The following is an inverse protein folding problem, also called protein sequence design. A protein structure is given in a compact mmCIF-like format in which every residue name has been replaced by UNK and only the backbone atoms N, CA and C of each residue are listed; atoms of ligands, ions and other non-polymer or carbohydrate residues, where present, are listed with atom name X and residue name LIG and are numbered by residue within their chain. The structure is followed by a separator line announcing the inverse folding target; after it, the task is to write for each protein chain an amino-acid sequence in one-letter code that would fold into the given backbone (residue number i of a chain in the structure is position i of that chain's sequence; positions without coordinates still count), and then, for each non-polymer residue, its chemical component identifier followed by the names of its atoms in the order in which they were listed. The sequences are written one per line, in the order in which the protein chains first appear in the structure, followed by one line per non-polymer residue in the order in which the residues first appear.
data_IF_167199668169
#
_entry.id   IF_167199668169
#
_cell.length_a   1.000
_cell.length_b   1.000
_cell.length_c   1.000
_cell.angle_alpha   90.00
_cell.angle_beta   90.00
_cell.angle_gamma   90.00
#
_symmetry.space_group_name_H-M   'P 1'
#
loop_
_entity.id
_entity.type
_entity.pdbx_description
1 polymer ?
#
# COMPACT_ATOMS: atom_id res chain seq x y z
N UNK A 1 -24.86 5.02 -11.39
CA UNK A 1 -23.81 5.29 -10.43
C UNK A 1 -22.95 5.93 -11.92
N UNK A 2 -22.24 7.06 -10.65
CA UNK A 2 -20.84 7.47 -11.83
C UNK A 2 -19.52 6.40 -11.25
N UNK A 3 -18.84 6.40 -12.33
CA UNK A 3 -17.39 5.38 -11.92
C UNK A 3 -16.54 5.91 -13.19
N UNK A 4 -15.52 5.53 -13.02
CA UNK A 4 -14.01 5.55 -13.69
C UNK A 4 -14.26 4.30 -14.43
N UNK A 5 -14.34 4.59 -15.77
CA UNK A 5 -14.46 3.19 -16.27
C UNK A 5 -13.31 2.84 -17.16
N UNK A 6 -12.22 1.38 -18.02
CA UNK A 6 -11.30 1.37 -18.32
C UNK A 6 -12.30 0.51 -19.45
N UNK A 7 -11.64 0.82 -20.73
CA UNK A 7 -12.18 0.30 -22.02
C UNK A 7 -11.35 -0.83 -22.82
N UNK A 8 -9.94 -0.22 -22.57
CA UNK A 8 -8.95 -0.89 -23.19
C UNK A 8 -7.38 -0.34 -22.24
N UNK A 9 -6.36 -1.81 -22.53
CA UNK A 9 -4.92 -1.00 -21.97
C UNK A 9 -4.59 0.17 -22.57
N UNK A 10 -4.07 1.16 -21.44
CA UNK A 10 -3.38 2.57 -22.28
C UNK A 10 -2.93 3.32 -20.54
N UNK A 11 -2.45 4.26 -21.35
CA UNK A 11 -1.71 5.45 -20.42
C UNK A 11 -3.51 6.12 -19.98
N UNK A 12 -3.13 7.50 -19.14
CA UNK A 12 -3.95 7.81 -18.31
C UNK A 12 -5.77 8.40 -18.80
N UNK A 13 -5.14 8.60 -20.22
CA UNK A 13 -6.60 8.92 -20.74
C UNK A 13 -7.45 8.08 -21.47
N UNK A 14 -6.89 6.57 -20.71
CA UNK A 14 -8.37 5.95 -21.01
C UNK A 14 -9.19 5.65 -19.90
N UNK A 15 -8.55 6.50 -18.74
CA UNK A 15 -10.15 6.21 -17.75
C UNK A 15 -10.85 7.68 -18.20
N UNK A 16 -12.08 7.00 -18.19
CA UNK A 16 -13.35 7.66 -18.77
C UNK A 16 -14.12 7.51 -17.60
N UNK A 17 -14.90 8.98 -17.04
CA UNK A 17 -15.74 9.03 -16.35
C UNK A 17 -16.91 8.81 -16.47
N UNK A 18 -17.78 8.21 -16.45
CA UNK A 18 -19.42 8.08 -16.92
C UNK A 18 -20.15 7.30 -16.42
N UNK A 19 -21.14 7.00 -16.67
CA UNK A 19 -22.70 6.53 -15.84
C UNK A 19 -22.30 4.51 -16.11
N UNK A 20 -21.88 4.10 -15.24
CA UNK A 20 -22.42 2.54 -15.10
C UNK A 20 -23.49 1.88 -14.12
N UNK A 21 -23.76 1.01 -14.95
CA UNK A 21 -24.66 -0.04 -13.75
C UNK A 21 -24.51 0.22 -12.63
N UNK A 22 -25.53 0.31 -11.28
CA UNK A 22 -25.48 0.19 -9.54
C UNK A 22 -25.34 -1.14 -9.67
N UNK A 23 -24.29 -1.47 -9.24
CA UNK A 23 -23.63 -3.12 -8.56
C UNK A 23 -25.01 -3.86 -7.00
N UNK A 24 -24.66 -4.40 -7.65
CA UNK A 24 -25.98 -5.37 -6.25
C UNK A 24 -25.15 -6.50 -5.51
N UNK A 25 -25.02 -6.20 -3.96
CA UNK A 25 -24.49 -7.28 -3.49
C UNK A 25 -25.17 -8.45 -3.65
N UNK A 26 -24.03 -9.61 -3.59
CA UNK A 26 -24.54 -11.00 -3.44
C UNK A 26 -24.54 -11.14 -1.70
N UNK A 27 -24.77 -12.72 -1.35
CA UNK A 27 -24.53 -12.92 -0.62
C UNK A 27 -23.11 -12.92 0.56
N UNK A 28 -23.14 -12.41 1.36
CA UNK A 28 -21.90 -12.47 2.18
C UNK A 28 -21.01 -10.74 1.65
N UNK A 29 -21.82 -10.18 1.01
CA UNK A 29 -21.68 -8.91 0.66
C UNK A 29 -22.27 -7.08 0.83
N UNK A 30 -22.00 -6.45 1.04
CA UNK A 30 -22.04 -5.45 1.15
C UNK A 30 -21.91 -4.05 0.11
N UNK A 31 -23.19 -3.06 0.06
CA UNK A 31 -23.09 -2.25 -0.55
C UNK A 31 -22.57 -0.91 0.04
N UNK A 32 -21.24 -0.49 -0.24
CA UNK A 32 -20.91 0.90 0.02
C UNK A 32 -21.37 2.02 -0.60
N UNK A 33 -20.81 3.08 0.07
CA UNK A 33 -21.13 4.65 -0.93
C UNK A 33 -19.71 4.89 -0.94
N UNK A 34 -18.56 4.85 -1.85
CA UNK A 34 -17.68 5.06 -1.21
C UNK A 34 -17.48 7.10 -1.18
N UNK A 35 -16.62 6.93 -0.04
CA UNK A 35 -16.74 8.47 0.11
C UNK A 35 -15.16 8.89 -0.54
N UNK A 36 -14.10 8.31 -0.37
CA UNK A 36 -13.18 7.99 -1.07
C UNK A 36 -12.25 6.56 -1.27
N UNK A 37 -11.55 6.87 -2.69
CA UNK A 37 -10.44 5.79 -3.04
C UNK A 37 -9.03 6.72 -2.87
N UNK A 38 -7.68 5.16 -2.78
CA UNK A 38 -6.72 5.71 -2.91
C UNK A 38 -6.29 5.43 -4.00
N UNK A 39 -5.08 6.31 -5.09
CA UNK A 39 -4.64 5.70 -5.91
C UNK A 39 -3.24 5.39 -5.46
N UNK A 40 -2.90 3.82 -5.93
CA UNK A 40 -1.47 3.45 -6.20
C UNK A 40 -1.08 2.61 -7.21
N UNK A 41 0.67 2.19 -7.25
CA UNK A 41 1.11 2.01 -8.18
C UNK A 41 0.35 0.92 -9.03
N UNK A 42 -0.68 0.17 -8.10
CA UNK A 42 -1.22 -1.52 -8.68
C UNK A 42 -2.24 -0.86 -9.53
N UNK A 43 -2.81 0.29 -9.55
CA UNK A 43 -4.08 0.72 -10.48
C UNK A 43 -3.38 1.05 -11.66
N UNK A 44 -2.31 2.09 -11.92
CA UNK A 44 -1.75 2.25 -12.89
C UNK A 44 -1.64 1.31 -14.19
N UNK A 45 -0.65 0.24 -12.92
CA UNK A 45 -0.03 -0.59 -13.59
C UNK A 45 -0.82 -1.49 -14.04
N UNK A 46 -1.80 -1.55 -13.77
CA UNK A 46 -3.43 -2.86 -13.89
C UNK A 46 -3.62 -2.07 -15.09
N UNK A 47 -3.89 -0.49 -15.17
CA UNK A 47 -4.53 -0.01 -16.71
C UNK A 47 -3.52 0.10 -17.54
N UNK A 48 -2.32 0.30 -17.26
CA UNK A 48 -1.24 0.10 -18.64
C UNK A 48 -1.29 -1.34 -19.19
N UNK A 49 -2.26 -2.14 -18.10
CA UNK A 49 -1.45 -3.64 -19.00
C UNK A 49 -0.67 -4.14 -18.32
N UNK A 50 0.79 -3.98 -17.37
CA UNK A 50 1.60 -4.51 -17.23
C UNK A 50 1.50 -5.66 -16.20
N UNK A 51 -0.05 -5.90 -15.56
CA UNK A 51 -0.15 -6.68 -14.82
C UNK A 51 -0.96 -7.78 -15.56
N UNK A 52 -1.82 -7.58 -16.82
CA UNK A 52 -2.23 -8.54 -17.77
C UNK A 52 -2.21 -9.77 -17.41
N UNK A 53 -1.28 -10.49 -17.10
CA UNK A 53 -0.51 -12.26 -17.06
C UNK A 53 -0.92 -12.41 -15.65
N UNK A 54 -0.99 -11.94 -14.29
CA UNK A 54 -1.45 -12.14 -13.53
C UNK A 54 -2.64 -11.83 -12.44
N UNK A 55 -2.72 -10.26 -12.66
CA UNK A 55 -4.11 -9.72 -12.30
C UNK A 55 -5.08 -8.77 -13.53
N UNK A 56 -5.39 -9.61 -14.78
CA UNK A 56 -6.19 -8.99 -15.93
C UNK A 56 -7.23 -8.06 -15.68
N UNK A 57 -8.06 -7.25 -16.17
CA UNK A 57 -9.28 -6.77 -16.54
C UNK A 57 -9.77 -6.83 -18.08
N UNK A 58 -11.36 -7.34 -17.60
CA UNK A 58 -12.24 -7.54 -18.37
C UNK A 58 -12.73 -5.41 -18.87
N UNK A 59 -13.12 -5.77 -19.85
CA UNK A 59 -13.67 -4.24 -20.68
C UNK A 59 -15.04 -4.38 -21.15
N UNK A 60 -15.63 -3.39 -20.93
CA UNK A 60 -15.07 -2.16 -19.77
C UNK A 60 -15.29 -3.07 -18.97
N UNK A 61 -14.59 -2.06 -17.78
CA UNK A 61 -14.19 -2.62 -16.25
C UNK A 61 -13.56 -1.36 -15.30
N UNK A 62 -14.20 -1.61 -14.43
CA UNK A 62 -14.07 -0.78 -13.17
C UNK A 62 -12.34 -0.91 -12.61
N UNK A 63 -11.51 0.17 -11.95
CA UNK A 63 -10.24 0.11 -11.42
C UNK A 63 -10.21 0.77 -9.90
N UNK A 64 -9.22 0.80 -9.01
CA UNK A 64 -9.22 0.69 -7.59
C UNK A 64 -8.89 -0.22 -7.15
N UNK A 65 -8.27 -0.08 -6.17
CA UNK A 65 -7.94 -1.38 -4.61
C UNK A 65 -8.23 -0.72 -3.45
N UNK A 66 -8.26 0.30 -2.74
CA UNK A 66 -8.33 1.47 -1.77
C UNK A 66 -9.71 1.83 -1.72
N UNK A 67 -10.71 1.74 -0.82
CA UNK A 67 -11.68 3.17 -0.66
C UNK A 67 -11.97 2.86 0.75
N UNK A 68 -12.47 4.50 1.39
CA UNK A 68 -13.77 4.20 2.70
C UNK A 68 -14.71 4.76 2.10
N UNK A 69 -15.87 4.56 2.81
CA UNK A 69 -17.02 5.03 2.44
C UNK A 69 -18.27 4.58 3.89
N UNK A 70 -19.52 4.32 3.61
CA UNK A 70 -21.08 4.10 4.40
C UNK A 70 -21.37 3.12 4.06
N UNK A 71 -21.35 1.96 4.20
CA UNK A 71 -22.61 1.06 4.56
C UNK A 71 -23.81 1.27 3.95
N UNK A 72 -24.99 0.86 2.97
CA UNK A 72 -25.59 1.34 2.18
C UNK A 72 -26.96 0.69 2.59
N UNK A 73 -26.27 -0.57 1.83
CA UNK A 73 -27.32 -2.08 1.89
C UNK A 73 -26.38 -3.33 2.48
N UNK A 74 -27.09 -4.57 2.95
CA UNK A 74 -26.35 -5.47 3.14
C UNK A 74 -27.27 -6.95 3.24
N UNK A 75 -26.46 -7.65 2.37
CA UNK A 75 -26.92 -8.85 1.91
C UNK A 75 -27.09 -10.08 2.54
N UNK A 76 -28.10 -10.74 2.96
CA UNK A 76 -27.80 -12.17 3.78
C UNK A 76 -26.55 -13.03 4.14
N UNK A 77 -26.33 -12.92 5.06
CA UNK A 77 -25.06 -13.61 5.64
C UNK A 77 -23.53 -12.98 6.23
N UNK A 78 -24.22 -11.30 5.90
CA UNK A 78 -23.03 -10.38 6.31
C UNK A 78 -23.40 -10.66 7.90
N UNK A 79 -22.66 -10.38 9.14
CA UNK A 79 -22.32 -10.59 10.49
C UNK A 79 -21.58 -8.77 10.94
N UNK A 80 -21.80 -8.52 12.21
CA UNK A 80 -20.36 -7.51 12.80
C UNK A 80 -20.48 -6.21 12.04
N UNK A 81 -21.64 -5.77 10.62
CA UNK A 81 -22.36 -4.80 10.27
C UNK A 81 -23.35 -4.38 10.36
N UNK A 82 -23.45 -3.18 9.72
CA UNK A 82 -24.63 -2.28 9.46
C UNK A 82 -25.08 -1.24 8.95
N UNK A 83 -26.09 -0.81 8.55
CA UNK A 83 -26.15 0.35 7.12
C UNK A 83 -26.27 1.33 7.85
N UNK A 84 -24.96 2.86 7.17
CA UNK A 84 -24.45 3.38 8.25
C UNK A 84 -23.34 3.27 8.52
N UNK A 85 -22.62 2.09 8.99
CA UNK A 85 -21.55 1.98 8.99
C UNK A 85 -20.23 2.22 8.40
N UNK A 86 -19.57 3.43 9.03
CA UNK A 86 -18.19 3.59 7.79
C UNK A 86 -17.08 2.69 7.96
N UNK A 87 -16.68 2.60 6.97
CA UNK A 87 -15.74 1.06 7.01
C UNK A 87 -14.68 1.93 5.75
N UNK A 88 -14.12 0.57 5.40
CA UNK A 88 -12.78 1.14 4.77
C UNK A 88 -12.11 -0.43 4.37
N UNK A 89 -11.49 -0.10 3.11
CA UNK A 89 -10.59 -2.18 2.80
C UNK A 89 -9.97 -1.52 1.50
N UNK A 90 -9.46 -2.74 1.43
CA UNK A 90 -8.84 -3.11 -0.18
C UNK A 90 -9.84 -4.31 -0.81
N UNK A 91 -10.34 -3.62 -1.68
CA UNK A 91 -11.73 -3.75 -2.41
C UNK A 91 -11.02 -3.84 -3.89
N UNK A 92 -11.82 -5.00 -4.85
CA UNK A 92 -12.04 -4.37 -5.91
C UNK A 92 -13.13 -3.34 -6.38
N UNK A 93 -12.01 -2.76 -7.82
CA UNK A 93 -13.50 -1.74 -8.58
C UNK A 93 -13.92 -0.48 -7.72
N UNK A 94 -12.98 0.44 -6.86
CA UNK A 94 -13.24 1.25 -5.69
C UNK A 94 -12.90 2.50 -6.44
N UNK A 95 -13.00 2.84 -7.45
CA UNK A 95 -12.99 4.39 -8.19
C UNK A 95 -14.57 4.79 -8.94
N UNK A 96 -15.72 4.76 -8.19
CA UNK A 96 -17.12 4.62 -8.23
C UNK A 96 -17.80 5.00 -7.22
N UNK A 97 -18.75 5.33 -7.19
CA UNK A 97 -19.50 5.90 -5.95
C UNK A 97 -20.31 5.11 -5.50
N UNK A 98 -20.48 3.85 -5.31
CA UNK A 98 -20.62 2.73 -5.29
C UNK A 98 -19.94 1.41 -5.47
N UNK A 99 -19.50 0.74 -4.42
CA UNK A 99 -18.95 -0.40 -4.66
C UNK A 99 -19.41 -1.55 -3.76
N UNK A 100 -19.52 -2.85 -4.14
CA UNK A 100 -19.95 -3.66 -3.41
C UNK A 100 -18.53 -4.54 -3.11
N UNK A 101 -18.33 -5.30 -2.30
CA UNK A 101 -17.45 -5.29 -1.33
C UNK A 101 -17.83 -6.75 0.15
N UNK A 102 -16.96 -7.44 -0.20
CA UNK A 102 -16.91 -8.52 0.88
C UNK A 102 -16.97 -8.30 1.90
N UNK A 103 -17.74 -8.43 3.46
CA UNK A 103 -17.81 -8.53 4.84
C UNK A 103 -16.54 -8.79 5.11
N UNK A 104 -16.37 -10.25 5.08
CA UNK A 104 -14.71 -10.51 5.57
C UNK A 104 -13.34 -9.49 4.86
N UNK A 105 -13.70 -8.58 4.24
CA UNK A 105 -12.58 -7.72 4.17
C UNK A 105 -12.67 -6.64 4.25
N UNK A 106 -14.10 -6.25 5.26
CA UNK A 106 -14.09 -4.76 5.80
C UNK A 106 -13.45 -5.00 7.02
N UNK A 107 -13.17 -3.35 7.36
CA UNK A 107 -12.65 -3.09 8.84
C UNK A 107 -13.71 -1.58 9.17
N UNK A 108 -14.54 -1.43 9.85
CA UNK A 108 -14.31 -0.25 10.64
C UNK A 108 -13.60 0.83 10.90
N UNK A 109 -14.08 2.24 10.64
CA UNK A 109 -13.08 3.00 10.61
C UNK A 109 -13.10 3.52 12.22
N UNK A 110 -12.03 3.42 12.85
CA UNK A 110 -12.34 3.77 14.17
C UNK A 110 -13.03 5.32 14.58
N UNK A 111 -13.48 5.00 15.98
CA UNK A 111 -13.75 6.51 16.15
C UNK A 111 -12.51 7.82 16.07
N UNK A 112 -12.88 8.83 15.52
CA UNK A 112 -11.90 10.34 15.69
C UNK A 112 -11.00 9.61 14.46
N UNK A 113 -10.76 8.56 13.79
CA UNK A 113 -10.36 8.83 12.32
C UNK A 113 -11.03 9.60 11.12
N UNK A 114 -10.51 10.47 10.99
CA UNK A 114 -11.48 10.67 9.35
C UNK A 114 -12.03 9.61 8.23
N UNK A 115 -12.82 9.98 7.18
CA UNK A 115 -13.15 8.82 6.93
C UNK A 115 -12.32 9.00 5.39
N UNK A 116 -12.45 10.01 5.17
CA UNK A 116 -11.54 10.17 3.63
C UNK A 116 -10.28 9.85 3.79
N UNK A 117 -9.49 9.97 4.66
CA UNK A 117 -8.38 9.67 5.45
C UNK A 117 -8.01 8.10 5.73
N UNK A 118 -9.37 7.61 5.71
CA UNK A 118 -8.85 6.07 6.21
C UNK A 118 -9.37 5.61 4.41
N UNK A 119 -9.36 6.01 3.64
CA UNK A 119 -9.00 5.58 2.38
C UNK A 119 -7.59 5.51 1.53
N UNK A 120 -6.63 6.00 2.48
CA UNK A 120 -5.05 5.96 1.89
C UNK A 120 -4.16 4.95 2.78
N UNK A 121 -5.26 4.15 3.45
CA UNK A 121 -4.84 3.33 4.63
C UNK A 121 -4.58 2.01 3.85
N UNK A 122 -5.52 1.71 3.25
CA UNK A 122 -5.36 -0.17 3.26
C UNK A 122 -4.52 -0.87 2.44
N UNK A 123 -4.44 -0.53 1.16
CA UNK A 123 -3.04 -1.53 0.47
C UNK A 123 -1.46 -1.21 1.12
N UNK A 124 -1.32 0.20 1.55
CA UNK A 124 -0.28 0.63 1.58
C UNK A 124 0.46 0.06 3.85
N UNK A 125 -0.43 0.32 4.33
CA UNK A 125 -0.57 -0.51 5.73
C UNK A 125 -0.40 -1.87 5.91
N UNK A 126 -1.01 -2.28 4.99
CA UNK A 126 -1.42 -3.63 5.04
C UNK A 126 0.05 -4.62 4.17
N UNK A 127 0.33 -3.83 3.18
CA UNK A 127 1.56 -3.97 2.50
C UNK A 127 2.75 -4.14 3.34
N UNK A 128 3.22 -2.64 3.91
CA UNK A 128 3.98 -2.51 5.01
C UNK A 128 4.60 -3.39 6.01
N UNK A 129 3.60 -3.75 6.96
CA UNK A 129 3.34 -5.36 7.86
C UNK A 129 3.62 -6.36 7.05
N UNK A 130 2.94 -6.72 6.03
CA UNK A 130 3.40 -8.22 5.62
C UNK A 130 4.55 -8.24 4.95
N UNK A 131 5.41 -6.87 4.39
CA UNK A 131 6.75 -7.24 3.95
C UNK A 131 7.37 -7.46 5.24
N UNK A 132 7.79 -6.63 6.37
CA UNK A 132 8.18 -6.66 7.63
C UNK A 132 8.06 -8.14 8.07
N UNK A 133 6.56 -8.26 8.12
CA UNK A 133 6.64 -9.96 8.39
C UNK A 133 7.06 -11.02 7.81
N UNK A 134 7.48 -10.34 6.80
CA UNK A 134 7.82 -11.94 5.42
C UNK A 134 9.49 -11.94 5.89
N UNK A 135 10.10 -10.52 6.43
CA UNK A 135 11.40 -10.38 7.05
C UNK A 135 12.16 -11.61 7.78
N UNK A 136 10.84 -11.90 8.66
CA UNK A 136 10.95 -12.52 10.20
C UNK A 136 12.00 -12.13 11.59
N UNK A 137 12.48 -10.73 11.20
CA UNK A 137 13.06 -9.92 12.29
C UNK A 137 12.12 -9.71 13.36
N UNK A 138 13.25 -10.11 14.51
CA UNK A 138 12.96 -10.44 16.14
C UNK A 138 13.49 -8.94 16.64
N UNK A 139 12.96 -8.75 17.90
CA UNK A 139 13.32 -7.60 18.81
C UNK A 139 15.26 -7.25 18.99
N UNK A 140 15.91 -6.73 19.03
CA UNK A 140 17.00 -6.23 19.31
C UNK A 140 17.73 -7.05 17.57
N UNK A 141 16.75 -6.97 17.14
CA UNK A 141 17.47 -7.69 15.38
C UNK A 141 17.69 -6.21 14.43
N UNK A 142 18.87 -5.98 13.38
CA UNK A 142 18.54 -4.65 12.35
C UNK A 142 17.81 -4.98 11.20
N UNK A 143 16.85 -4.22 10.72
CA UNK A 143 16.43 -4.54 9.76
C UNK A 143 16.55 -3.26 9.20
N UNK A 144 17.43 -2.78 7.60
CA UNK A 144 16.80 -1.93 6.58
C UNK A 144 15.55 -1.60 5.80
N UNK A 145 14.77 -0.77 6.01
CA UNK A 145 13.53 -0.68 5.68
C UNK A 145 13.61 0.50 4.18
N UNK A 146 13.95 -0.12 2.87
CA UNK A 146 14.71 0.73 1.66
C UNK A 146 13.20 1.60 1.51
N UNK A 147 13.40 2.51 1.17
CA UNK A 147 11.97 4.03 0.76
C UNK A 147 10.99 4.17 2.28
N UNK A 148 11.77 4.09 3.35
CA UNK A 148 11.45 4.45 4.35
C UNK A 148 10.35 5.64 4.64
N UNK A 149 10.63 6.62 4.24
CA UNK A 149 9.69 7.64 4.07
C UNK A 149 8.32 7.71 3.05
N UNK A 150 8.17 6.32 2.28
CA UNK A 150 7.15 6.41 1.25
C UNK A 150 6.12 5.24 2.15
N UNK A 151 4.49 5.43 1.55
CA UNK A 151 3.46 5.19 2.71
C UNK A 151 3.79 3.59 2.70
N UNK A 152 4.09 2.79 1.89
CA UNK A 152 4.72 1.27 2.52
C UNK A 152 5.60 1.59 3.88
N UNK A 153 6.83 2.26 3.52
CA UNK A 153 7.98 2.09 4.02
C UNK A 153 7.33 2.88 5.14
N UNK A 154 6.97 3.62 5.47
CA UNK A 154 6.70 4.15 7.32
C UNK A 154 5.62 3.01 8.07
N UNK A 155 4.38 2.35 6.74
CA UNK A 155 4.28 1.25 7.47
C UNK A 155 5.15 0.35 8.16
N UNK A 156 5.90 -0.28 7.24
CA UNK A 156 7.22 -1.08 7.70
C UNK A 156 8.28 -0.68 8.93
N UNK A 157 7.98 0.99 8.66
CA UNK A 157 9.03 1.12 9.69
C UNK A 157 8.20 1.11 11.12
N UNK A 158 7.15 1.72 11.20
CA UNK A 158 6.18 1.57 12.36
C UNK A 158 5.97 0.14 12.85
N UNK A 159 5.96 -1.09 11.73
CA UNK A 159 5.58 -2.31 12.21
C UNK A 159 6.60 -2.94 12.78
N UNK A 160 8.16 -2.49 12.36
CA UNK A 160 9.35 -2.79 13.07
C UNK A 160 9.65 -2.43 14.28
N UNK A 161 9.47 -1.10 14.78
CA UNK A 161 9.63 -0.62 15.81
C UNK A 161 8.55 -1.34 16.85
N UNK A 162 7.47 -1.38 16.37
CA UNK A 162 6.37 -2.72 17.56
C UNK A 162 6.98 -3.34 17.66
N UNK A 163 7.83 -4.34 17.25
CA UNK A 163 8.57 -5.36 17.28
C UNK A 163 9.42 -5.16 18.26
N UNK A 164 10.49 -4.07 18.31
CA UNK A 164 11.61 -4.39 19.09
C UNK A 164 12.46 -4.12 17.91
N UNK A 165 12.70 -4.42 17.20
CA UNK A 165 13.51 -4.06 15.80
C UNK A 165 14.87 -2.62 15.95
N UNK A 166 15.89 -2.99 15.60
CA UNK A 166 16.63 -1.97 15.34
C UNK A 166 16.41 -1.18 13.59
N UNK A 167 16.02 -0.43 13.84
CA UNK A 167 15.19 0.15 12.33
C UNK A 167 16.42 0.96 11.62
N UNK A 168 17.11 0.57 10.26
CA UNK A 168 17.87 1.98 9.67
C UNK A 168 16.84 1.93 8.25
N UNK A 169 16.58 3.17 8.07
CA UNK A 169 15.72 4.24 6.96
C UNK A 169 16.38 4.08 5.95
N UNK A 170 16.28 3.59 4.78
CA UNK A 170 17.11 3.65 3.42
C UNK A 170 16.08 4.53 3.05
N UNK A 171 16.98 5.93 2.56
CA UNK A 171 16.35 7.01 1.88
C UNK A 171 17.21 7.52 1.19
N UNK A 172 16.70 8.71 -0.10
CA UNK A 172 16.95 9.35 -1.12
C UNK A 172 17.84 10.02 -0.19
N UNK A 173 19.28 10.95 -0.24
CA UNK A 173 20.39 11.69 0.34
C UNK A 173 19.39 12.97 1.16
N UNK A 174 18.43 13.53 -0.02
CA UNK A 174 17.22 14.67 0.20
C UNK A 174 16.49 14.36 1.00
N UNK A 175 16.41 13.23 1.24
CA UNK A 175 14.92 12.80 2.50
C UNK A 175 15.58 12.33 4.29
N UNK A 176 16.90 12.53 4.45
CA UNK A 176 17.18 12.02 5.42
C UNK A 176 16.85 12.92 6.82
N UNK A 177 16.40 13.34 6.49
CA UNK A 177 15.57 14.66 7.25
C UNK A 177 14.43 14.06 7.33
N UNK A 178 13.38 13.98 6.87
CA UNK A 178 12.18 13.27 6.96
C UNK A 178 12.67 12.18 7.64
N UNK A 179 13.54 11.02 6.94
CA UNK A 179 13.74 9.80 7.61
C UNK A 179 13.55 10.06 8.84
N UNK A 180 13.94 10.92 10.04
CA UNK A 180 14.26 11.02 11.83
C UNK A 180 12.69 11.64 11.75
N UNK A 181 11.80 11.72 10.93
CA UNK A 181 10.39 11.70 11.69
C UNK A 181 9.50 10.42 11.30
N UNK A 182 10.29 9.43 10.58
CA UNK A 182 9.23 8.19 10.95
C UNK A 182 9.82 7.09 11.65
N UNK A 183 10.50 7.44 12.76
CA UNK A 183 10.66 6.22 13.68
C UNK A 183 11.78 5.41 13.71
N UNK A 184 12.56 5.23 12.84
CA UNK A 184 14.04 4.57 12.40
C UNK A 184 15.08 5.22 13.36
N UNK A 185 15.79 4.16 14.15
CA UNK A 185 16.88 4.43 14.84
C UNK A 185 17.82 5.35 13.81
N UNK A 186 17.71 5.26 12.82
CA UNK A 186 18.78 5.69 11.48
C UNK A 186 18.76 5.92 10.27
N UNK A 187 19.14 6.68 9.55
CA UNK A 187 18.74 6.91 8.40
C UNK A 187 19.98 6.56 7.27
N UNK A 188 20.17 6.29 6.28
CA UNK A 188 21.67 6.10 5.19
C UNK A 188 20.70 6.48 4.20
N UNK A 189 21.77 7.11 3.37
CA UNK A 189 21.38 7.57 1.43
C UNK A 189 21.70 6.26 0.74
N UNK A 190 20.75 5.74 0.62
CA UNK A 190 20.93 4.44 -0.77
C UNK A 190 21.06 5.25 -1.92
N UNK A 191 21.50 6.31 -2.63
CA UNK A 191 21.92 7.00 -3.78
C UNK A 191 23.41 7.38 -3.30
N UNK A 192 23.94 7.32 -2.01
CA UNK A 192 25.14 7.41 -1.85
C UNK A 192 26.53 6.40 -1.70
N UNK A 193 27.11 5.60 -2.47
CA UNK A 193 27.51 4.76 -2.55
C UNK A 193 28.54 4.26 -1.52
N UNK A 194 29.38 5.22 -0.99
CA UNK A 194 30.29 5.38 0.40
C UNK A 194 29.10 4.70 1.49
N UNK A 195 28.18 5.71 1.89
CA UNK A 195 26.87 5.19 2.73
C UNK A 195 26.58 3.54 2.70
N UNK A 196 26.44 3.10 1.64
CA UNK A 196 26.19 1.53 1.53
C UNK A 196 27.12 0.94 2.23
N UNK A 197 28.36 0.72 1.14
CA UNK A 197 29.51 0.40 1.79
C UNK A 197 29.93 0.41 2.69
N UNK A 198 29.77 1.60 3.86
CA UNK A 198 30.12 1.54 5.34
C UNK A 198 29.06 0.81 6.16
N UNK A 199 27.66 0.57 5.31
CA UNK A 199 26.80 0.08 6.08
C UNK A 199 27.15 -1.26 6.97
N UNK A 200 26.99 -1.34 8.16
CA UNK A 200 27.12 -2.79 9.16
C UNK A 200 26.21 -3.87 8.48
N UNK A 201 26.63 -5.31 8.51
CA UNK A 201 25.84 -6.42 8.38
C UNK A 201 24.13 -6.72 8.79
N UNK A 202 23.21 -6.79 8.34
CA UNK A 202 22.08 -6.03 8.27
C UNK A 202 21.43 -8.08 8.46
N UNK A 203 20.49 -7.87 9.39
CA UNK A 203 19.66 -9.14 9.62
C UNK A 203 18.66 -9.41 8.85
N UNK A 204 18.30 -7.94 8.03
CA UNK A 204 17.05 -8.45 6.89
C UNK A 204 17.14 -6.92 6.16
N UNK A 205 16.67 -6.96 5.32
CA UNK A 205 16.25 -5.85 4.09
C UNK A 205 14.27 -5.70 4.06
N UNK A 206 13.82 -4.93 4.07
CA UNK A 206 12.25 -4.34 3.70
C UNK A 206 12.52 -3.46 2.62
N UNK A 207 12.14 -3.67 1.29
CA UNK A 207 12.75 -3.46 0.32
C UNK A 207 11.12 -3.05 -0.56
N UNK A 208 11.16 -1.66 -1.00
CA UNK A 208 10.20 -0.85 -1.12
C UNK A 208 10.43 -0.01 -2.95
N UNK A 209 11.53 -0.20 -2.90
CA UNK A 209 12.25 0.57 -4.31
C UNK A 209 12.67 0.36 -5.55
N UNK A 210 13.19 -1.37 -5.15
CA UNK A 210 13.94 -1.81 -6.13
C UNK A 210 14.94 -1.35 -7.25
N UNK A 211 15.52 -2.18 -8.10
CA UNK A 211 16.16 -1.66 -8.92
C UNK A 211 18.08 -2.07 -8.64
N UNK A 212 18.89 -0.94 -8.68
CA UNK A 212 19.93 -0.81 -8.65
C UNK A 212 20.78 -0.75 -7.32
N UNK A 213 19.98 0.00 -6.20
CA UNK A 213 19.46 -0.17 -5.09
C UNK A 213 19.12 -1.76 -4.00
N UNK A 214 18.30 -2.25 -4.83
CA UNK A 214 17.90 -3.43 -4.52
C UNK A 214 19.76 -4.48 -4.35
N UNK A 215 20.02 -4.45 -5.59
CA UNK A 215 21.32 -5.28 -6.04
C UNK A 215 22.30 -4.89 -5.08
N UNK A 216 22.47 -3.61 -4.70
CA UNK A 216 23.70 -3.24 -3.79
C UNK A 216 23.49 -4.12 -2.20
N UNK A 217 21.93 -4.10 -1.63
CA UNK A 217 21.87 -4.06 -0.60
C UNK A 217 21.53 -5.73 0.28
N UNK A 218 21.37 -6.40 -1.08
CA UNK A 218 21.41 -8.16 -0.84
C UNK A 218 22.93 -8.28 -0.35
N UNK A 219 23.75 -7.92 -0.98
CA UNK A 219 25.19 -7.97 -0.26
C UNK A 219 25.63 -7.68 0.96
N UNK A 220 24.59 -6.77 1.78
CA UNK A 220 24.65 -6.46 2.77
C UNK A 220 24.09 -7.43 4.09
N UNK A 221 23.15 -8.30 3.80
CA UNK A 221 22.62 -8.94 4.34
C UNK A 221 23.41 -10.40 4.94
N UNK A 222 23.37 -10.57 6.17
CA UNK A 222 24.00 -11.71 7.01
C UNK A 222 23.28 -13.06 6.32
N UNK A 223 24.65 -14.06 6.70
CA UNK A 223 24.43 -15.66 6.11
C UNK A 223 23.41 -15.62 6.91
N UNK A 224 22.04 -16.35 6.13
CA UNK A 224 20.68 -16.56 7.12
C UNK A 224 19.98 -15.85 7.08
N UNK A 225 20.65 -14.34 6.84
CA UNK A 225 19.33 -12.86 6.70
C UNK A 225 18.06 -13.23 5.80
N UNK A 226 17.48 -12.49 5.92
CA UNK A 226 15.94 -12.57 4.90
C UNK A 226 16.21 -11.10 3.82
N UNK A 227 15.96 -10.69 2.31
CA UNK A 227 15.63 -9.59 1.66
C UNK A 227 13.95 -9.97 1.50
N UNK A 228 13.46 -9.66 1.57
CA UNK A 228 11.88 -9.39 1.28
C UNK A 228 11.84 -7.82 0.75
N UNK A 229 11.03 -8.10 -0.06
CA UNK A 229 10.53 -7.34 -1.57
C UNK A 229 9.19 -6.76 -2.14
N UNK A 230 8.61 -5.56 -2.28
CA UNK A 230 7.22 -5.90 -3.21
C UNK A 230 7.53 -5.95 -4.48
N UNK A 231 8.64 -5.67 -4.96
CA UNK A 231 8.12 -5.10 -6.33
C UNK A 231 9.51 -6.80 -7.15
N UNK A 232 9.92 -7.20 -6.54
CA UNK A 232 10.51 -8.48 -7.03
C UNK A 232 11.83 -8.72 -6.78
N UNK A 233 12.41 -9.83 -6.66
CA UNK A 233 13.63 -10.03 -6.46
C UNK A 233 14.74 -9.65 -7.46
N UNK A 234 15.96 -9.29 -6.39
CA UNK A 234 16.97 -8.65 -6.97
C UNK A 234 17.97 -9.93 -8.32
N UNK A 235 18.23 -9.16 -9.54
CA UNK A 235 18.96 -10.20 -10.09
C UNK A 235 20.03 -10.99 -9.66
N UNK A 236 21.14 -10.07 -9.10
CA UNK A 236 21.86 -10.90 -8.22
C UNK A 236 21.83 -11.58 -6.69
N UNK A 237 20.45 -12.14 -6.64
CA UNK A 237 20.21 -13.14 -5.79
C UNK A 237 20.62 -14.50 -5.67
N UNK A 238 20.81 -14.57 -7.41
CA UNK A 238 21.49 -16.49 -7.21
C UNK A 238 23.12 -16.41 -7.02
N UNK A 239 23.53 -14.95 -6.51
CA UNK A 239 24.85 -14.95 -6.17
C UNK A 239 24.86 -14.80 -4.36
N UNK A 240 23.99 -14.81 -3.70
CA UNK A 240 23.82 -15.03 -2.45
C UNK A 240 22.89 -16.09 -1.81
N UNK A 241 23.12 -17.01 -2.11
CA UNK A 241 22.04 -18.39 -1.77
C UNK A 241 22.41 -18.64 -0.51
N UNK A 242 23.12 -17.66 0.84
CA UNK A 242 22.81 -18.21 2.04
C UNK A 242 21.42 -16.74 2.23
N UNK A 243 21.32 -16.16 1.76
CA UNK A 243 20.46 -15.13 1.93
C UNK A 243 18.66 -15.53 1.79
N UNK A 244 17.57 -15.66 2.42
CA UNK A 244 16.21 -15.99 1.97
C UNK A 244 15.24 -14.31 1.06
N UNK A 245 15.82 -14.47 -0.26
CA UNK A 245 14.65 -13.71 -0.49
C UNK A 245 13.24 -14.08 -0.53
N UNK A 246 12.44 -13.25 0.11
CA UNK A 246 10.88 -13.32 -0.24
C UNK A 246 9.84 -12.34 -1.09
N UNK A 247 9.30 -12.36 -2.05
CA UNK A 247 8.85 -11.91 -2.99
C UNK A 247 6.93 -11.57 -2.42
N UNK A 248 7.02 -10.50 -1.70
CA UNK A 248 5.42 -10.02 -0.71
C UNK A 248 4.69 -9.87 -2.25
N UNK A 249 3.70 -10.54 -2.11
CA UNK A 249 2.54 -10.00 -2.63
C UNK A 249 1.37 -9.46 -1.41
N UNK A 250 0.35 -8.84 -1.61
CA UNK A 250 -0.57 -8.08 -0.06
C UNK A 250 -1.60 -8.65 -0.12
N UNK A 251 -2.03 -9.66 0.91
CA UNK A 251 -3.21 -10.34 1.09
C UNK A 251 -3.93 -9.13 2.12
N UNK A 252 -5.00 -9.41 2.22
CA UNK A 252 -6.23 -8.79 2.69
C UNK A 252 -6.01 -9.46 4.33
N UNK A 253 -5.62 -8.26 5.39
CA UNK A 253 -5.52 -8.63 6.67
C UNK A 253 -6.63 -7.85 7.28
N UNK A 254 -7.85 -7.75 8.37
CA UNK A 254 -8.26 -6.97 8.74
C UNK A 254 -7.53 -6.66 10.17
N UNK A 255 -7.60 -7.61 10.87
CA UNK A 255 -6.21 -7.35 12.23
C UNK A 255 -5.68 -6.52 12.02
N UNK A 256 -4.85 -6.42 10.48
CA UNK A 256 -3.36 -5.55 10.40
C UNK A 256 -4.07 -4.14 9.85
N UNK A 257 -5.56 -4.29 9.33
CA UNK A 257 -6.00 -2.73 8.84
C UNK A 257 -6.61 -2.01 10.06
N UNK A 258 -7.26 -2.60 11.20
CA UNK A 258 -7.58 -2.12 12.80
C UNK A 258 -6.21 -1.96 13.33
N UNK A 259 -5.52 -2.37 13.60
CA UNK A 259 -4.75 -1.84 14.25
C UNK A 259 -3.64 -0.78 13.61
N UNK A 260 -3.35 -0.93 12.61
CA UNK A 260 -2.60 0.75 11.54
C UNK A 260 -3.73 1.45 11.50
N UNK A 261 -4.75 1.29 11.09
CA UNK A 261 -5.70 2.74 11.57
C UNK A 261 -6.14 3.11 13.01
N UNK A 262 -5.82 2.63 14.13
CA UNK A 262 -5.95 3.16 15.07
C UNK A 262 -4.65 3.71 15.69
N UNK A 263 -3.21 3.10 15.13
CA UNK A 263 -2.04 4.42 15.28
C UNK A 263 -2.31 5.12 14.23
N UNK A 264 -2.72 5.40 13.27
CA UNK A 264 -3.05 6.55 12.37
C UNK A 264 -4.10 7.41 13.20
N UNK A 265 -4.76 7.14 13.99
CA UNK A 265 -5.57 7.87 14.75
C UNK A 265 -5.00 8.07 15.47
N UNK A 266 -4.26 7.66 16.76
CA UNK A 266 -3.33 8.24 17.96
C UNK A 266 -2.41 9.19 17.06
N UNK A 267 -1.76 9.03 15.99
CA UNK A 267 -0.72 9.90 15.27
C UNK A 267 0.35 9.13 16.00
N UNK A 268 0.60 7.69 16.00
CA UNK A 268 1.66 7.30 16.12
C UNK A 268 2.41 6.32 14.64
N UNK A 269 1.37 6.45 13.39
CA UNK A 269 1.75 6.37 12.16
C UNK A 269 1.03 7.27 11.26
N UNK A 270 2.02 7.95 10.42
CA UNK A 270 1.65 9.14 9.45
C UNK A 270 1.90 8.63 8.15
N UNK A 271 0.43 8.19 7.81
CA UNK A 271 0.35 8.26 6.12
C UNK A 271 -0.03 9.50 5.65
N UNK A 272 0.98 10.15 5.12
CA UNK A 272 1.21 11.65 4.10
C UNK A 272 0.01 11.67 3.16
N UNK A 273 -1.11 12.43 2.70
CA UNK A 273 -1.60 12.85 1.73
C UNK A 273 -1.35 13.66 0.80
N UNK A 274 -0.94 13.45 0.08
CA UNK A 274 -0.56 14.81 -1.06
C UNK A 274 -1.55 15.97 -1.81
N UNK A 275 -2.80 14.94 -2.46
CA UNK A 275 -3.48 16.09 -2.70
C UNK A 275 -4.91 14.71 -2.43
N UNK A 276 -5.77 15.73 -2.73
CA UNK A 276 -7.21 15.25 -2.94
C UNK A 276 -8.10 15.86 -4.22
N UNK A 277 -8.44 14.91 -5.10
CA UNK A 277 -9.30 15.24 -6.28
C UNK A 277 -10.19 14.72 -6.65
N UNK A 278 -11.24 15.29 -7.11
CA UNK A 278 -12.74 14.54 -7.39
C UNK A 278 -12.34 13.49 -8.10
N UNK A 279 -13.32 12.49 -8.03
CA UNK A 279 -13.51 10.68 -8.60
C UNK A 279 -13.14 11.27 -10.23
N UNK A 280 -14.07 12.16 -10.59
CA UNK A 280 -13.76 12.70 -12.39
C UNK A 280 -12.48 12.88 -13.01
N UNK A 281 -11.34 13.52 -12.35
CA UNK A 281 -10.02 13.49 -12.20
C UNK A 281 -9.37 12.37 -12.10
N UNK A 282 -9.49 11.04 -12.19
CA UNK A 282 -9.32 10.19 -11.91
C UNK A 282 -7.52 9.77 -13.00
N UNK A 283 -7.59 10.26 -14.22
CA UNK A 283 -6.35 10.38 -14.88
C UNK A 283 -5.34 11.34 -14.67
N UNK A 284 -5.56 12.70 -13.99
CA UNK A 284 -4.48 13.41 -13.35
C UNK A 284 -4.33 12.92 -12.22
N UNK A 285 -4.94 12.27 -11.73
CA UNK A 285 -4.92 11.74 -10.05
C UNK A 285 -3.61 10.76 -10.42
N UNK A 286 -3.82 10.07 -11.37
CA UNK A 286 -3.14 8.57 -11.81
C UNK A 286 -1.57 9.15 -12.86
N UNK A 287 -1.83 10.14 -13.07
CA UNK A 287 -0.82 10.54 -14.15
C UNK A 287 0.16 11.57 -13.14
N UNK A 288 -0.39 12.24 -11.95
CA UNK A 288 0.62 12.51 -11.17
C UNK A 288 1.06 11.55 -9.83
N UNK A 289 0.68 10.95 -9.49
CA UNK A 289 1.28 9.30 -8.92
C UNK A 289 1.99 8.53 -9.50
N UNK A 290 2.59 8.22 -11.06
CA UNK A 290 3.28 7.83 -11.70
C UNK A 290 4.60 8.88 -11.73
N UNK A 291 4.23 9.53 -11.07
CA UNK A 291 5.75 10.43 -11.33
C UNK A 291 6.32 11.18 -10.31
N UNK A 292 5.58 10.04 -8.97
CA UNK A 292 6.14 10.30 -7.90
C UNK A 292 5.15 11.38 -6.79
N UNK A 293 4.13 11.61 -6.92
CA UNK A 293 3.07 12.83 -6.35
C UNK A 293 2.41 12.00 -5.01
N UNK A 294 2.81 11.56 -4.40
CA UNK A 294 2.53 10.99 -2.99
C UNK A 294 1.29 10.03 -3.31
N UNK A 295 1.03 10.18 -1.73
CA UNK A 295 -0.40 9.30 -1.75
C UNK A 295 -1.74 10.20 -2.30
N UNK A 296 -2.08 10.12 -3.30
CA UNK A 296 -3.72 11.08 -3.96
C UNK A 296 -4.67 10.23 -3.12
N UNK A 297 -5.85 10.56 -3.26
CA UNK A 297 -7.47 10.55 -3.21
C UNK A 297 -8.30 11.03 -3.83
N UNK A 298 -8.71 10.50 -4.05
CA UNK A 298 -10.03 10.71 -4.87
C UNK A 298 -11.34 10.54 -4.04
N UNK A 299 -11.98 11.82 -4.28
CA UNK A 299 -13.15 11.65 -3.36
C UNK A 299 -14.33 11.74 -4.42
N UNK A 300 -15.36 10.82 -4.20
CA UNK A 300 -16.56 10.55 -4.57
C UNK A 300 -17.74 11.52 -5.01
#
# INVERSE_FOLDING_TARGET
MKAVVVHQYGGPEVLKFEDYPDPVPGPGEVLVRVAAASVNPIDYKRRAGLTKDFYPMKFPGLIGVDMAGTIVKIAPGVEGFSAGDQVFAMADNTYAELCVVKAEVLAKVPEGLDLIQAAALPLVTVTGNQLLSATGVKAGQTVMVVGAVGNVGRSAVFTAKARGATVIAGVLKRQIDEAKTVGADQAVATDDETAIVNLAPLDAVADTVDGKTAEKLIAKVKQGGVFATVLGPPQSAAYYPSVRVVHVFSKFDRKTLEFMAEAVRDGKLVIPISQKLPLREAAEAQAAAEKGGGKILLVA
#
